data_IF_142580497512
#
_entry.id   IF_142580497512
#
_cell.length_a   1.000
_cell.length_b   1.000
_cell.length_c   1.000
_cell.angle_alpha   90.00
_cell.angle_beta   90.00
_cell.angle_gamma   90.00
#
_symmetry.space_group_name_H-M   'P 1'
#
loop_
_entity.id
_entity.type
_entity.pdbx_description
1 polymer ?
#
# COMPACT_ATOMS: atom_id res chain seq x y z
N UNK A 1 -6.68 -4.18 14.80
CA UNK A 1 -6.26 -3.37 16.11
C UNK A 1 -7.35 -3.55 16.91
N UNK A 2 -6.88 -3.38 18.18
CA UNK A 2 -8.28 -3.15 19.22
C UNK A 2 -8.52 -2.20 19.55
N UNK A 3 -7.73 -1.00 19.45
CA UNK A 3 -8.30 0.59 19.84
C UNK A 3 -7.68 1.46 18.26
N UNK A 4 -8.64 1.68 17.26
CA UNK A 4 -8.29 2.39 16.44
C UNK A 4 -8.46 3.76 16.66
N UNK A 5 -7.77 5.06 16.75
CA UNK A 5 -7.62 6.17 16.93
C UNK A 5 -6.45 7.16 16.04
N UNK A 6 -5.91 7.96 16.28
CA UNK A 6 -5.11 8.77 16.14
C UNK A 6 -4.12 9.03 17.84
N UNK A 7 -2.76 8.75 17.57
CA UNK A 7 -1.77 8.48 18.11
C UNK A 7 -0.26 9.55 17.99
N UNK A 8 -0.57 10.51 18.73
CA UNK A 8 1.16 11.55 18.74
C UNK A 8 2.23 10.45 19.09
N UNK A 9 2.76 10.03 18.53
CA UNK A 9 4.19 9.60 18.72
C UNK A 9 5.47 10.45 18.07
N UNK A 10 6.45 10.39 18.76
CA UNK A 10 8.06 10.99 18.13
C UNK A 10 8.04 10.07 16.68
N UNK A 11 8.70 10.52 15.90
CA UNK A 11 9.43 9.41 15.41
C UNK A 11 10.51 8.74 15.42
N UNK A 12 10.22 7.34 15.11
CA UNK A 12 11.11 6.44 15.49
C UNK A 12 11.05 5.38 15.95
N UNK A 13 9.09 5.42 16.68
CA UNK A 13 8.96 3.73 17.15
C UNK A 13 8.27 3.00 16.04
N UNK A 14 8.69 1.79 15.76
CA UNK A 14 8.54 0.49 14.80
C UNK A 14 7.25 0.63 14.68
N UNK A 15 6.99 -0.18 13.48
CA UNK A 15 5.74 -0.69 13.19
C UNK A 15 4.51 -1.50 14.38
N UNK A 16 5.86 -2.48 15.17
CA UNK A 16 5.32 -3.28 16.17
C UNK A 16 4.96 -2.38 16.86
N UNK A 17 6.04 -1.41 17.78
CA UNK A 17 5.34 -0.38 18.65
C UNK A 17 4.57 0.21 18.72
N UNK A 18 3.92 0.55 17.35
CA UNK A 18 2.36 1.57 17.10
C UNK A 18 1.10 0.43 17.17
N UNK A 19 1.46 -0.78 16.63
CA UNK A 19 0.14 -1.38 16.76
C UNK A 19 0.16 -2.18 18.49
N UNK A 20 1.14 -2.23 19.20
CA UNK A 20 1.24 -2.63 20.34
C UNK A 20 0.40 -1.27 21.22
N UNK A 21 1.05 0.07 20.91
CA UNK A 21 0.19 1.23 21.66
C UNK A 21 -1.02 1.17 21.33
N UNK A 22 -1.78 1.03 19.83
CA UNK A 22 -2.84 0.80 19.74
C UNK A 22 -3.39 -0.70 20.43
N UNK A 23 -3.19 -1.02 21.05
CA UNK A 23 -3.68 -2.03 21.90
C UNK A 23 -3.37 -3.48 21.68
N UNK A 24 -2.79 -3.77 20.45
CA UNK A 24 -1.84 -4.77 19.58
C UNK A 24 -3.28 -5.48 18.91
N UNK A 25 -3.27 -6.52 17.76
CA UNK A 25 -4.25 -7.09 17.57
C UNK A 25 -5.61 -8.15 18.28
N UNK A 26 -6.87 -7.85 17.61
CA UNK A 26 -7.97 -8.56 18.19
C UNK A 26 -7.85 -10.03 18.85
N UNK A 27 -8.57 -10.21 19.34
CA UNK A 27 -8.35 -11.84 20.23
C UNK A 27 -8.73 -12.67 18.93
N UNK A 28 -8.09 -13.44 18.57
CA UNK A 28 -8.15 -14.79 17.40
C UNK A 28 -7.61 -14.09 16.04
N UNK A 29 -7.20 -12.58 16.00
CA UNK A 29 -6.58 -11.72 14.72
C UNK A 29 -5.10 -12.28 14.70
N UNK A 30 -4.56 -12.57 13.47
CA UNK A 30 -3.28 -12.53 13.41
C UNK A 30 -2.76 -11.53 12.91
N UNK A 31 -1.45 -10.55 13.23
CA UNK A 31 -1.05 -9.78 11.76
C UNK A 31 -1.05 -10.37 10.20
N UNK A 32 -1.68 -9.92 9.22
CA UNK A 32 -1.16 -10.28 7.76
C UNK A 32 -0.23 -9.43 7.15
N UNK A 33 -0.57 -8.13 7.32
CA UNK A 33 -0.30 -6.98 6.47
C UNK A 33 -0.02 -5.36 7.28
N UNK A 34 0.11 -4.30 6.89
CA UNK A 34 -0.07 -2.94 7.62
C UNK A 34 0.43 -2.36 6.12
N UNK A 35 -0.92 -1.29 5.40
CA UNK A 35 -0.74 -0.22 4.75
C UNK A 35 -0.11 0.66 4.78
N UNK A 36 0.88 1.27 4.77
CA UNK A 36 1.15 2.68 5.40
C UNK A 36 1.20 3.87 4.19
N UNK A 37 0.55 5.05 4.91
CA UNK A 37 0.67 5.71 3.79
C UNK A 37 -0.72 6.13 3.31
N UNK A 38 -1.86 4.86 2.76
CA UNK A 38 -2.96 5.47 2.50
C UNK A 38 -2.98 5.03 1.34
N UNK A 39 -3.39 5.58 0.92
CA UNK A 39 -4.41 4.70 -0.76
C UNK A 39 -2.94 4.85 -2.05
N UNK A 40 -2.04 5.97 -1.49
CA UNK A 40 -0.78 6.06 -2.67
C UNK A 40 0.42 5.56 -1.84
N UNK A 41 0.56 4.82 -0.64
CA UNK A 41 1.48 4.12 -0.17
C UNK A 41 1.48 2.45 -0.66
N UNK A 42 2.63 1.85 0.30
CA UNK A 42 2.35 0.46 0.06
C UNK A 42 2.26 -0.24 1.16
N UNK A 43 2.19 -1.90 1.16
CA UNK A 43 2.37 -2.90 2.46
C UNK A 43 3.61 -3.14 3.12
N UNK A 44 3.34 -3.08 4.27
CA UNK A 44 4.22 -3.80 4.95
C UNK A 44 4.01 -5.06 5.46
N UNK A 45 5.09 -6.05 5.48
CA UNK A 45 4.51 -7.70 5.95
C UNK A 45 5.10 -8.14 7.18
N UNK A 46 5.02 -9.44 7.94
CA UNK A 46 5.14 -9.63 8.80
C UNK A 46 6.96 -9.70 9.73
N UNK A 47 7.75 -9.61 8.29
CA UNK A 47 9.09 -8.95 8.13
C UNK A 47 9.64 -7.73 8.32
N UNK A 48 8.04 -6.71 8.15
CA UNK A 48 8.70 -5.35 8.37
C UNK A 48 7.84 -5.04 9.69
N UNK A 49 7.73 -5.70 10.83
CA UNK A 49 7.11 -5.15 12.16
C UNK A 49 8.04 -4.49 12.68
N UNK A 50 9.58 -4.78 12.34
CA UNK A 50 10.30 -3.62 13.41
C UNK A 50 10.67 -2.87 12.48
N UNK A 51 10.43 -1.96 11.76
CA UNK A 51 11.13 -1.12 10.76
C UNK A 51 10.32 0.10 11.54
N UNK A 52 11.41 0.78 11.68
CA UNK A 52 11.25 1.81 12.13
C UNK A 52 10.67 3.12 11.24
N UNK A 53 9.64 3.47 11.62
CA UNK A 53 8.60 4.77 11.15
C UNK A 53 9.53 6.32 11.08
N UNK A 54 10.48 5.92 10.71
CA UNK A 54 11.01 7.23 10.23
C UNK A 54 10.64 7.75 8.04
N UNK A 55 10.26 8.45 7.58
CA UNK A 55 11.10 8.48 6.62
C UNK A 55 12.41 8.16 5.78
N UNK A 56 13.38 8.10 6.42
CA UNK A 56 14.53 7.24 6.00
C UNK A 56 14.14 5.54 6.01
N UNK A 57 13.85 5.22 7.08
CA UNK A 57 13.98 3.84 6.94
C UNK A 57 12.86 3.31 5.89
N UNK A 58 11.57 3.94 5.96
CA UNK A 58 10.44 3.54 5.59
C UNK A 58 11.35 3.91 4.02
N UNK A 59 11.32 4.85 3.79
CA UNK A 59 12.35 5.12 2.28
C UNK A 59 13.15 3.85 1.80
N UNK A 60 13.95 3.44 2.60
CA UNK A 60 15.48 2.45 2.40
C UNK A 60 14.50 1.37 2.07
N UNK A 61 13.53 1.26 2.90
CA UNK A 61 12.40 -0.25 2.36
C UNK A 61 11.49 0.31 1.68
N UNK A 62 11.94 0.94 0.72
CA UNK A 62 10.91 1.14 -0.47
C UNK A 62 8.97 1.39 -0.01
N UNK A 63 8.95 1.90 1.18
CA UNK A 63 7.74 2.13 1.56
C UNK A 63 7.69 3.66 1.75
N UNK A 64 6.69 4.33 2.30
CA UNK A 64 6.52 5.45 2.78
C UNK A 64 5.77 5.99 3.84
N UNK A 65 5.73 6.48 4.92
CA UNK A 65 5.14 7.02 6.05
C UNK A 65 3.54 7.75 5.26
N UNK A 66 3.87 8.50 4.53
CA UNK A 66 2.80 9.61 3.27
C UNK A 66 1.83 10.50 4.71
N UNK A 67 0.99 10.14 4.54
CA UNK A 67 0.04 10.56 5.09
C UNK A 67 -0.10 10.50 6.73
N UNK A 68 0.95 9.49 7.12
CA UNK A 68 0.70 8.83 8.78
C UNK A 68 -0.70 7.97 8.85
N UNK A 69 -1.16 7.54 7.86
CA UNK A 69 -2.00 6.62 8.10
C UNK A 69 -1.62 4.93 7.91
N UNK A 70 -1.82 4.46 8.97
CA UNK A 70 -1.40 3.12 9.23
C UNK A 70 -2.88 2.17 9.65
N UNK A 71 -3.01 1.07 8.07
CA UNK A 71 -3.91 0.28 7.87
C UNK A 71 -3.80 -1.03 8.27
N UNK A 72 -4.01 -1.51 9.35
CA UNK A 72 -3.81 -3.04 9.93
C UNK A 72 -4.60 -4.02 9.26
N UNK A 73 -4.47 -5.10 9.05
CA UNK A 73 -4.82 -6.21 8.21
C UNK A 73 -4.73 -7.35 8.71
N UNK A 74 -5.82 -8.19 9.34
CA UNK A 74 -5.57 -9.40 9.56
C UNK A 74 -5.77 -10.25 8.87
N UNK A 75 -5.51 -11.92 8.98
CA UNK A 75 -5.98 -12.88 7.90
C UNK A 75 -7.12 -13.00 7.59
N UNK A 76 -8.16 -12.02 8.02
CA UNK A 76 -9.42 -12.53 7.28
C UNK A 76 -9.55 -11.38 6.04
N UNK A 77 -8.75 -10.84 6.04
CA UNK A 77 -9.05 -9.47 5.05
C UNK A 77 -8.60 -10.13 3.53
N UNK A 78 -9.16 -10.20 2.58
CA UNK A 78 -9.05 -10.05 1.32
C UNK A 78 -7.82 -9.18 0.70
N UNK A 79 -6.86 -9.88 0.76
CA UNK A 79 -5.77 -8.55 0.86
C UNK A 79 -5.94 -8.07 -1.57
N UNK A 80 -6.07 -9.27 -2.21
CA UNK A 80 -6.78 -8.94 -3.72
C UNK A 80 -8.06 -7.69 -3.57
N UNK A 81 -8.73 -8.44 -2.97
CA UNK A 81 -9.88 -7.25 -2.79
C UNK A 81 -9.26 -5.72 -2.82
N UNK A 82 -8.71 -5.83 -1.43
CA UNK A 82 -8.18 -4.53 -0.99
C UNK A 82 -7.54 -3.83 -2.63
N UNK A 83 -6.71 -4.45 -3.01
CA UNK A 83 -5.56 -4.15 -4.21
C UNK A 83 -7.05 -3.57 -5.70
N UNK A 84 -7.85 -4.39 -5.84
CA UNK A 84 -8.64 -4.14 -6.46
C UNK A 84 -9.58 -2.60 -6.37
N UNK A 85 -9.85 -2.52 -4.73
CA UNK A 85 -10.62 -1.35 -4.57
C UNK A 85 -9.35 -0.22 -4.70
N UNK A 86 -8.10 -0.21 -4.38
CA UNK A 86 -6.86 0.95 -5.10
C UNK A 86 -6.96 1.16 -6.28
N UNK A 87 -7.16 0.32 -7.32
CA UNK A 87 -6.66 0.42 -8.64
C UNK A 87 -8.05 1.05 -9.15
N UNK A 88 -8.98 0.84 -8.67
CA UNK A 88 -10.67 1.36 -9.07
C UNK A 88 -10.12 2.56 -8.17
N UNK A 89 -9.97 3.24 -7.60
CA UNK A 89 -9.76 4.22 -6.67
C UNK A 89 -8.80 5.00 -7.59
N UNK A 90 -7.75 5.11 -7.94
CA UNK A 90 -6.94 5.69 -8.86
C UNK A 90 -7.32 5.74 -10.57
N UNK A 91 -8.34 4.77 -10.55
CA UNK A 91 -8.86 5.08 -12.07
C UNK A 91 -9.74 5.90 -11.67
N UNK A 92 -10.35 6.07 -10.69
CA UNK A 92 -11.76 7.07 -10.67
C UNK A 92 -11.41 8.52 -10.32
N UNK A 93 -10.21 8.72 -9.29
CA UNK A 93 -9.25 10.02 -9.28
C UNK A 93 -8.75 10.35 -10.05
N UNK A 94 -8.10 9.89 -10.91
CA UNK A 94 -7.16 10.11 -12.13
C UNK A 94 -8.07 11.33 -13.36
N UNK A 95 -7.35 12.51 -12.84
CA UNK A 95 -8.22 13.84 -13.83
C UNK A 95 -7.73 13.29 -15.48
N UNK A 96 -7.29 12.43 -15.31
CA UNK A 96 -7.47 12.05 -16.91
C UNK A 96 -6.52 12.99 -18.32
N UNK A 97 -6.03 13.85 -17.53
CA UNK A 97 -4.89 14.78 -18.20
C UNK A 97 -3.63 14.22 -18.79
N UNK A 98 -3.03 13.32 -18.17
CA UNK A 98 -1.58 12.48 -18.65
C UNK A 98 -1.93 11.68 -18.98
N UNK A 99 -1.42 10.97 -20.44
CA UNK A 99 -1.69 8.69 -21.08
C UNK A 99 -0.98 8.37 -20.04
N UNK A 100 0.07 8.36 -19.16
CA UNK A 100 0.51 7.31 -18.24
C UNK A 100 -1.00 6.97 -17.32
N UNK A 101 -1.00 8.05 -16.58
CA UNK A 101 -2.16 7.75 -15.63
C UNK A 101 -2.98 7.42 -15.89
N UNK A 102 -4.07 7.97 -17.08
CA UNK A 102 -5.15 8.04 -17.52
C UNK A 102 -5.15 6.30 -18.18
N UNK A 103 -4.45 6.24 -18.97
CA UNK A 103 -4.34 4.69 -18.98
C UNK A 103 -3.56 3.54 -17.86
N UNK A 104 -2.66 3.85 -17.49
CA UNK A 104 -2.03 2.97 -16.79
C UNK A 104 -2.91 2.39 -15.67
N UNK A 105 -3.89 3.49 -14.82
CA UNK A 105 -4.76 2.95 -13.78
C UNK A 105 -5.95 2.36 -14.34
N UNK A 106 -6.44 2.18 -15.45
CA UNK A 106 -7.38 1.10 -16.03
C UNK A 106 -6.66 0.14 -16.56
N UNK A 107 -5.71 0.22 -17.19
CA UNK A 107 -4.97 -1.11 -17.42
C UNK A 107 -4.87 -1.84 -15.84
N UNK A 108 -3.99 -1.09 -14.89
CA UNK A 108 -3.93 -1.64 -13.90
C UNK A 108 -5.05 -2.55 -13.14
N UNK A 109 -6.32 -1.86 -13.51
CA UNK A 109 -7.50 -2.42 -12.55
C UNK A 109 -7.96 -4.02 -13.68
N UNK A 110 -7.78 -3.89 -14.82
CA UNK A 110 -7.97 -4.82 -15.65
C UNK A 110 -7.21 -6.28 -15.41
N UNK A 111 -5.84 -5.60 -15.45
CA UNK A 111 -5.10 -6.60 -15.09
C UNK A 111 -5.30 -7.69 -13.63
N UNK A 112 -5.92 -6.60 -12.47
CA UNK A 112 -6.00 -7.19 -11.34
C UNK A 112 -7.40 -8.14 -11.64
N UNK A 113 -8.14 -7.40 -12.15
CA UNK A 113 -9.26 -8.44 -12.38
C UNK A 113 -9.74 -9.68 -13.21
N UNK A 114 -8.19 -9.31 -14.42
CA UNK A 114 -8.35 -11.15 -15.03
C UNK A 114 -7.29 -11.73 -14.30
N UNK A 115 -6.67 -11.71 -12.80
CA UNK A 115 -5.19 -12.15 -12.71
C UNK A 115 -4.53 -11.93 -13.78
N UNK A 116 -4.28 -11.25 -14.44
CA UNK A 116 -2.86 -11.41 -15.75
C UNK A 116 -2.11 -10.10 -14.49
N UNK A 117 -0.67 -10.94 -13.97
CA UNK A 117 -0.16 -9.77 -13.37
C UNK A 117 1.39 -9.41 -14.77
N UNK A 118 1.61 -9.82 -15.69
CA UNK A 118 2.59 -10.08 -16.50
C UNK A 118 3.20 -8.35 -16.83
N UNK A 119 2.00 -8.06 -16.84
CA UNK A 119 2.61 -5.80 -17.73
C UNK A 119 2.04 -5.13 -16.20
N UNK A 120 1.76 -5.73 -15.18
CA UNK A 120 2.04 -4.77 -13.74
C UNK A 120 2.76 -4.20 -13.30
N UNK A 121 4.09 -4.80 -13.64
CA UNK A 121 5.19 -4.32 -13.50
C UNK A 121 5.34 -2.88 -14.42
N UNK A 122 5.77 -3.21 -15.57
CA UNK A 122 5.97 -2.30 -16.56
C UNK A 122 4.79 -1.09 -16.91
N UNK A 123 3.82 -1.10 -16.54
CA UNK A 123 2.85 -0.28 -16.40
C UNK A 123 3.04 0.42 -15.06
N UNK A 124 3.58 -0.01 -13.67
CA UNK A 124 3.78 0.98 -12.50
C UNK A 124 4.97 1.23 -13.07
N UNK A 125 6.17 1.13 -13.46
CA UNK A 125 6.91 1.97 -13.96
C UNK A 125 6.77 3.13 -14.94
N UNK A 126 6.01 2.93 -16.18
CA UNK A 126 5.73 3.94 -17.14
C UNK A 126 4.54 5.16 -16.65
N UNK A 127 3.90 4.38 -15.70
CA UNK A 127 3.72 5.56 -14.51
C UNK A 127 3.98 6.03 -13.69
N UNK A 128 4.84 5.86 -12.99
CA UNK A 128 5.59 6.50 -11.79
C UNK A 128 6.69 7.43 -13.10
N UNK A 129 7.12 6.77 -13.99
CA UNK A 129 8.15 7.88 -14.61
C UNK A 129 7.52 8.58 -15.79
N UNK A 130 6.80 8.82 -16.46
CA UNK A 130 5.85 9.77 -17.16
C UNK A 130 4.24 10.30 -16.34
N UNK A 131 4.34 10.22 -15.49
CA UNK A 131 2.98 10.69 -15.10
C UNK A 131 3.15 12.45 -14.50
N UNK A 132 2.76 12.96 -14.36
CA UNK A 132 2.80 14.91 -14.58
C UNK A 132 2.64 14.69 -13.15
N UNK A 133 1.86 14.17 -12.47
CA UNK A 133 1.15 14.22 -10.63
C UNK A 133 1.60 12.97 -9.76
N UNK A 134 1.89 13.12 -8.87
CA UNK A 134 2.33 12.38 -7.70
C UNK A 134 0.69 10.86 -8.16
N UNK A 135 -0.61 11.51 -8.17
CA UNK A 135 -1.31 10.24 -8.03
C UNK A 135 -1.00 9.59 -8.87
N UNK A 136 -0.74 9.68 -10.21
CA UNK A 136 -0.08 8.69 -11.65
C UNK A 136 1.09 8.35 -10.91
N UNK A 137 1.72 8.74 -10.49
CA UNK A 137 2.98 8.28 -10.10
C UNK A 137 3.06 7.56 -8.77
N UNK A 138 2.26 7.37 -7.85
CA UNK A 138 2.27 6.73 -6.47
C UNK A 138 1.36 5.46 -7.06
N UNK A 139 0.09 5.27 -7.61
CA UNK A 139 -0.52 4.34 -7.91
C UNK A 139 -0.32 2.94 -8.33
N UNK A 140 0.92 2.76 -8.84
CA UNK A 140 1.53 1.50 -8.49
C UNK A 140 2.03 0.71 -7.03
N UNK A 141 2.15 1.93 -6.32
CA UNK A 141 2.57 1.33 -4.90
C UNK A 141 2.32 0.38 -4.28
N UNK A 142 0.87 0.26 -3.78
CA UNK A 142 0.27 -0.51 -3.51
C UNK A 142 -0.06 -2.14 -3.85
N UNK A 143 -0.01 -1.88 -5.24
CA UNK A 143 0.45 -3.28 -6.11
C UNK A 143 1.71 -4.03 -6.11
N UNK A 144 2.37 -2.93 -6.54
CA UNK A 144 4.14 -3.26 -6.61
C UNK A 144 4.16 -4.60 -5.02
N UNK A 145 4.09 -3.14 -4.13
CA UNK A 145 4.37 -3.77 -2.53
C UNK A 145 3.69 -5.12 -1.87
N UNK A 146 2.75 -5.23 -2.65
CA UNK A 146 1.47 -6.50 -2.11
C UNK A 146 2.23 -8.07 -2.98
N UNK A 147 2.92 -7.22 -3.97
CA UNK A 147 3.36 -8.53 -5.13
C UNK A 147 4.70 -9.30 -4.09
N UNK A 148 5.42 -8.11 -4.02
CA UNK A 148 6.81 -8.33 -3.70
C UNK A 148 7.18 -8.78 -2.49
N UNK A 149 6.34 -8.24 -1.11
CA UNK A 149 6.28 -8.16 -0.07
C UNK A 149 5.22 -9.55 0.66
N UNK A 150 4.14 -9.99 0.22
CA UNK A 150 3.28 -10.68 0.45
C UNK A 150 3.09 -11.69 -0.07
N UNK A 151 4.06 -11.99 -1.16
CA UNK A 151 3.57 -12.51 -2.61
C UNK A 151 1.53 -12.95 -2.85
N UNK A 152 1.18 -11.54 -2.93
CA UNK A 152 -0.22 -11.66 -3.20
C UNK A 152 -0.26 -11.68 -4.71
N UNK A 153 -1.51 -12.34 -5.30
CA UNK A 153 -1.85 -12.60 -6.80
C UNK A 153 -0.53 -13.78 -6.73
N UNK A 154 -0.03 -14.58 -6.11
CA UNK A 154 0.64 -15.93 -6.82
C UNK A 154 0.04 -16.88 -6.66
#
# INVERSE_FOLDING_TARGET
IRTPGVYEVELGPTLRDLIDLAGGMRDGSEFQAARLGGAAGGFAGPDDLDLALTPEATAAAGLTIGSGVIMVHDQHVDLVDQLRRIAAFFRDESCGQCVPCRVGTVRQQEALARGDLSLLRDIGQVMKDASICGLGQTAHNAIESAIVRLGALR
#
